data_IF_835249545240
#
_entry.id   IF_835249545240
#
_cell.length_a   1.000
_cell.length_b   1.000
_cell.length_c   1.000
_cell.angle_alpha   90.00
_cell.angle_beta   90.00
_cell.angle_gamma   90.00
#
_symmetry.space_group_name_H-M   'P 1'
#
loop_
_entity.id
_entity.type
_entity.pdbx_description
1 polymer ?
#
# COMPACT_ATOMS: atom_id res chain seq x y z
N UNK A 1 -31.29 -3.15 -25.04
CA UNK A 1 -30.33 -2.21 -24.44
C UNK A 1 -29.22 -2.77 -24.96
N UNK A 2 -28.44 -2.46 -26.03
CA UNK A 2 -27.86 -2.84 -26.28
C UNK A 2 -26.71 -2.67 -25.62
N UNK A 3 -25.62 -3.68 -25.34
CA UNK A 3 -25.00 -3.06 -23.80
C UNK A 3 -23.49 -2.90 -24.15
N UNK A 4 -22.65 -2.06 -23.59
CA UNK A 4 -21.41 -0.94 -23.70
C UNK A 4 -20.72 -2.41 -24.64
N UNK A 5 -20.64 -3.45 -24.43
CA UNK A 5 -19.87 -4.79 -25.25
C UNK A 5 -19.93 -4.76 -26.25
N UNK A 6 -22.03 -4.99 -26.29
CA UNK A 6 -21.81 -5.59 -28.41
C UNK A 6 -21.85 -4.09 -28.64
N UNK A 7 -21.38 -3.22 -28.35
CA UNK A 7 -21.20 -2.16 -28.98
C UNK A 7 -19.56 -1.91 -29.73
N UNK A 8 -19.01 -2.47 -28.34
CA UNK A 8 -16.95 -2.29 -28.62
C UNK A 8 -16.89 -3.63 -29.09
N UNK A 9 -17.74 -4.62 -29.81
CA UNK A 9 -17.61 -6.04 -30.47
C UNK A 9 -17.94 -5.68 -31.53
N UNK A 10 -19.02 -4.92 -31.99
CA UNK A 10 -19.12 -4.77 -32.98
C UNK A 10 -18.54 -4.30 -34.33
N UNK A 11 -17.69 -3.34 -33.92
CA UNK A 11 -16.59 -1.82 -34.61
C UNK A 11 -14.91 -3.23 -34.20
N UNK A 12 -14.63 -3.74 -35.05
CA UNK A 12 -13.03 -3.97 -35.03
C UNK A 12 -12.31 -3.06 -34.51
N UNK A 13 -12.25 -1.79 -35.41
CA UNK A 13 -11.47 -0.71 -35.18
C UNK A 13 -11.03 -0.48 -33.33
N UNK A 14 -12.93 -0.32 -32.50
CA UNK A 14 -12.91 0.38 -31.58
C UNK A 14 -12.35 -1.01 -30.25
N UNK A 15 -12.51 -2.26 -30.48
CA UNK A 15 -12.02 -3.31 -30.17
C UNK A 15 -10.38 -2.95 -30.08
N UNK A 16 -9.51 -2.73 -31.34
CA UNK A 16 -8.34 -2.73 -31.76
C UNK A 16 -7.82 -1.57 -30.46
N UNK A 17 -8.66 -0.37 -30.14
CA UNK A 17 -8.08 0.60 -29.71
C UNK A 17 -8.18 0.72 -28.10
N UNK A 18 -9.08 -0.41 -27.60
CA UNK A 18 -9.35 -0.48 -26.13
C UNK A 18 -7.59 -2.14 -26.11
N UNK A 19 -7.52 -3.08 -27.05
CA UNK A 19 -7.00 -3.59 -26.57
C UNK A 19 -5.57 -3.05 -26.27
N UNK A 20 -4.82 -1.75 -27.47
CA UNK A 20 -4.33 -0.87 -27.16
C UNK A 20 -3.88 -0.33 -25.67
N UNK A 21 -5.12 -0.38 -25.73
CA UNK A 21 -5.11 0.71 -24.16
C UNK A 21 -5.03 -0.04 -22.51
N UNK A 22 -5.34 -1.38 -23.33
CA UNK A 22 -5.32 -2.31 -22.12
C UNK A 22 -3.70 -2.80 -21.76
N UNK A 23 -2.86 -2.60 -22.81
CA UNK A 23 -1.57 -3.07 -22.99
C UNK A 23 -0.85 -1.93 -23.12
N UNK A 24 -1.02 -0.78 -22.92
CA UNK A 24 -0.66 0.38 -22.46
C UNK A 24 -0.38 0.32 -20.73
N UNK A 25 -1.77 -0.05 -20.26
CA UNK A 25 -1.70 0.12 -19.00
C UNK A 25 -1.73 -0.78 -18.40
N UNK A 26 -1.33 -2.25 -18.59
CA UNK A 26 -0.51 -3.40 -18.25
C UNK A 26 1.34 -2.87 -17.85
N UNK A 27 1.69 -2.06 -19.02
CA UNK A 27 3.19 -1.92 -19.06
C UNK A 27 2.93 -0.51 -18.48
N UNK A 28 2.57 -0.08 -18.09
CA UNK A 28 2.64 0.82 -17.19
C UNK A 28 2.22 0.34 -15.77
N UNK A 29 1.68 -0.73 -15.35
CA UNK A 29 1.72 -1.76 -14.01
C UNK A 29 3.00 -1.83 -13.75
N UNK A 30 3.60 -2.71 -14.73
CA UNK A 30 4.59 -3.59 -14.84
C UNK A 30 6.20 -2.70 -14.79
N UNK A 31 6.27 -1.44 -15.50
CA UNK A 31 7.24 -0.44 -15.47
C UNK A 31 7.34 0.27 -13.70
N UNK A 32 6.45 0.24 -13.76
CA UNK A 32 6.07 0.18 -12.04
C UNK A 32 6.79 -0.61 -10.81
N UNK A 33 6.01 -1.46 -11.46
CA UNK A 33 6.60 -3.08 -10.52
C UNK A 33 8.54 -3.25 -10.80
N UNK A 34 8.58 -2.92 -12.37
CA UNK A 34 10.80 -3.12 -12.24
C UNK A 34 11.03 -2.15 -11.82
N UNK A 35 10.55 -1.17 -11.20
CA UNK A 35 11.31 0.03 -10.38
C UNK A 35 11.60 -0.41 -8.82
N UNK A 36 10.25 -0.95 -8.22
CA UNK A 36 10.50 -1.63 -7.09
C UNK A 36 11.11 -2.26 -6.88
N UNK A 37 11.45 -3.85 -8.08
CA UNK A 37 11.92 -4.63 -8.04
C UNK A 37 13.77 -3.93 -7.95
N UNK A 38 13.65 -3.38 -8.35
CA UNK A 38 15.28 -2.83 -8.70
C UNK A 38 15.90 -2.66 -7.53
N UNK A 39 14.96 -1.32 -7.18
CA UNK A 39 14.85 -1.23 -5.69
C UNK A 39 15.65 -2.38 -4.47
N UNK A 40 14.93 -3.08 -4.57
CA UNK A 40 14.24 -4.77 -3.95
C UNK A 40 15.84 -5.38 -4.07
N UNK A 41 16.42 -5.66 -5.28
CA UNK A 41 17.86 -6.26 -5.76
C UNK A 41 18.57 -4.82 -4.67
N UNK A 42 18.61 -3.62 -5.04
CA UNK A 42 19.58 -3.13 -4.56
C UNK A 42 19.81 -3.07 -3.07
N UNK A 43 18.52 -2.81 -2.59
CA UNK A 43 18.89 -3.22 -0.81
C UNK A 43 19.29 -4.81 -0.39
N UNK A 44 18.82 -5.98 -1.00
CA UNK A 44 19.15 -6.98 -0.94
C UNK A 44 21.28 -6.97 -1.48
N UNK A 45 21.78 -6.61 -2.57
CA UNK A 45 23.08 -6.15 -2.79
C UNK A 45 23.66 -5.78 -1.62
N UNK A 46 22.98 -4.35 -1.33
CA UNK A 46 23.71 -3.80 0.05
C UNK A 46 23.73 -4.91 1.02
N UNK A 47 22.71 -5.26 1.70
CA UNK A 47 22.39 -6.35 2.76
C UNK A 47 23.58 -7.46 2.30
N UNK A 48 23.67 -8.42 1.69
CA UNK A 48 24.95 -9.15 1.25
C UNK A 48 25.80 -8.70 1.65
N UNK A 49 26.09 -7.57 0.92
CA UNK A 49 27.60 -7.00 1.17
C UNK A 49 27.80 -6.64 2.46
N UNK A 50 27.23 -6.30 3.32
CA UNK A 50 27.10 -6.02 4.64
C UNK A 50 27.66 -7.20 5.66
N UNK A 51 26.51 -8.84 5.50
CA UNK A 51 26.59 -9.85 5.85
C UNK A 51 27.79 -10.45 5.36
N UNK A 52 28.27 -10.46 4.33
CA UNK A 52 29.93 -10.94 3.76
C UNK A 52 30.51 -10.34 4.70
N UNK A 53 30.81 -9.16 4.80
CA UNK A 53 32.19 -8.31 5.88
C UNK A 53 31.51 -8.59 7.35
N UNK A 54 30.06 -9.20 7.57
CA UNK A 54 29.96 -9.42 9.24
C UNK A 54 30.01 -11.18 9.45
N UNK A 55 30.20 -11.41 8.56
CA UNK A 55 31.00 -13.02 8.68
C UNK A 55 29.63 -13.87 9.38
N UNK A 56 28.28 -13.52 9.41
CA UNK A 56 27.08 -14.35 10.22
C UNK A 56 26.39 -14.82 8.41
N UNK A 57 26.88 -15.96 9.33
CA UNK A 57 26.24 -17.44 8.58
C UNK A 57 25.37 -17.33 8.12
N UNK A 58 25.35 -17.58 6.69
CA UNK A 58 24.25 -17.64 5.89
C UNK A 58 23.50 -18.93 5.85
N UNK A 59 22.16 -18.74 6.64
CA UNK A 59 21.11 -19.66 7.33
C UNK A 59 21.21 -20.87 5.84
N UNK A 60 21.72 -21.78 5.90
CA UNK A 60 22.41 -22.53 4.26
C UNK A 60 21.43 -23.77 4.74
N UNK A 61 20.43 -24.28 5.69
CA UNK A 61 19.14 -24.97 5.70
C UNK A 61 18.12 -23.97 5.07
N UNK A 62 17.17 -25.13 4.63
CA UNK A 62 15.57 -24.48 4.38
C UNK A 62 14.85 -23.96 5.55
N UNK A 63 15.11 -24.93 6.59
CA UNK A 63 14.24 -24.80 7.66
C UNK A 63 14.65 -23.52 8.33
N UNK A 64 15.76 -23.34 8.28
CA UNK A 64 16.21 -21.89 9.60
C UNK A 64 15.90 -20.76 8.71
N UNK A 65 15.98 -20.77 8.02
CA UNK A 65 15.47 -19.99 6.72
C UNK A 65 13.62 -19.65 7.07
N UNK A 66 13.29 -20.91 7.04
CA UNK A 66 11.51 -20.59 7.22
C UNK A 66 11.61 -20.46 8.20
N UNK A 67 11.61 -20.35 9.47
CA UNK A 67 11.86 -19.76 10.87
C UNK A 67 11.99 -18.71 11.22
N UNK A 68 13.13 -17.89 10.13
CA UNK A 68 13.25 -16.47 10.55
C UNK A 68 12.44 -16.10 9.64
N UNK A 69 12.02 -15.99 8.90
CA UNK A 69 11.04 -15.40 7.64
C UNK A 69 9.77 -15.57 8.60
N UNK A 70 9.35 -16.50 8.79
CA UNK A 70 8.11 -16.65 9.41
C UNK A 70 7.87 -15.92 10.90
N UNK A 71 8.70 -15.77 11.43
CA UNK A 71 9.41 -14.99 12.73
C UNK A 71 9.24 -13.61 12.15
N UNK A 72 10.00 -13.01 11.39
CA UNK A 72 10.18 -11.78 10.69
C UNK A 72 8.66 -11.30 10.22
N UNK A 73 7.98 -12.29 9.84
CA UNK A 73 6.61 -12.03 9.06
C UNK A 73 5.73 -11.76 10.06
N UNK A 74 6.11 -12.63 11.85
CA UNK A 74 4.75 -12.51 12.53
C UNK A 74 4.94 -10.86 12.93
N UNK A 75 6.37 -10.86 13.59
CA UNK A 75 6.57 -9.47 14.25
C UNK A 75 6.14 -8.19 13.58
N UNK A 76 6.74 -8.51 11.80
CA UNK A 76 6.12 -7.46 10.89
C UNK A 76 4.47 -7.12 11.10
N UNK A 77 3.76 -8.58 11.37
CA UNK A 77 2.04 -8.22 11.31
C UNK A 77 1.87 -7.40 12.64
N UNK A 78 2.93 -7.95 13.97
CA UNK A 78 2.50 -7.38 14.94
C UNK A 78 2.97 -6.06 15.06
N UNK A 79 3.92 -5.74 14.29
CA UNK A 79 4.20 -3.82 14.07
C UNK A 79 3.03 -3.34 13.35
N UNK A 80 2.68 -3.68 12.55
CA UNK A 80 1.69 -3.32 11.10
C UNK A 80 0.31 -3.25 11.95
N UNK A 81 -0.15 -4.18 13.00
CA UNK A 81 -1.37 -3.70 13.31
C UNK A 81 -1.24 -3.33 14.66
N UNK A 82 -0.25 -2.99 15.22
CA UNK A 82 0.39 -2.19 16.36
C UNK A 82 -0.34 -0.68 15.80
N UNK A 83 0.72 -0.37 15.45
CA UNK A 83 1.00 1.26 14.91
C UNK A 83 -0.93 1.45 13.72
N UNK A 84 -1.37 0.56 13.03
CA UNK A 84 -2.88 0.42 12.73
C UNK A 84 -3.97 0.85 13.92
N UNK A 85 -3.58 0.42 15.22
CA UNK A 85 -4.29 0.71 16.34
C UNK A 85 -4.18 1.90 16.91
N UNK A 86 -2.80 2.07 16.92
CA UNK A 86 -2.37 3.65 17.45
C UNK A 86 -2.75 4.52 16.38
N UNK A 87 -2.65 4.26 15.27
CA UNK A 87 -3.24 5.68 14.11
C UNK A 87 -4.78 5.85 13.97
N UNK A 88 -5.04 4.28 14.07
CA UNK A 88 -7.06 4.63 14.74
C UNK A 88 -7.21 5.44 16.35
N UNK A 89 -6.68 5.32 17.10
CA UNK A 89 -7.26 5.42 18.14
C UNK A 89 -6.47 7.01 18.13
N UNK A 90 -5.23 7.40 17.71
CA UNK A 90 -4.64 8.87 17.26
C UNK A 90 -5.92 9.76 16.41
N UNK A 91 -6.32 9.35 15.65
CA UNK A 91 -7.52 9.55 14.39
C UNK A 91 -8.88 9.85 15.43
N UNK A 92 -9.10 8.69 16.28
CA UNK A 92 -10.44 8.99 16.99
C UNK A 92 -10.33 10.46 17.81
N UNK A 93 -9.29 10.34 18.93
CA UNK A 93 -9.56 11.20 19.12
C UNK A 93 -9.15 12.92 19.05
N UNK A 94 -7.89 12.65 17.91
CA UNK A 94 -8.53 13.90 17.38
C UNK A 94 -9.65 14.73 16.23
N UNK A 95 -10.53 13.64 15.99
CA UNK A 95 -11.80 13.48 15.46
C UNK A 95 -12.89 14.29 16.34
N UNK A 96 -12.77 13.51 17.52
CA UNK A 96 -13.75 14.24 19.03
C UNK A 96 -13.11 15.43 19.45
N UNK A 97 -11.83 15.75 19.37
CA UNK A 97 -11.74 16.84 19.96
C UNK A 97 -11.78 18.04 19.27
N UNK A 98 -12.05 17.27 17.72
CA UNK A 98 -12.10 18.69 16.75
C UNK A 98 -13.84 18.84 16.80
N UNK A 99 -14.73 17.68 16.77
CA UNK A 99 -16.01 17.98 17.18
C UNK A 99 -16.32 18.64 18.31
N UNK A 100 -15.80 18.26 19.12
CA UNK A 100 -15.57 19.23 20.60
C UNK A 100 -15.86 20.92 20.59
N UNK A 101 -14.68 21.00 20.28
CA UNK A 101 -14.17 22.50 19.68
C UNK A 101 -15.01 23.33 18.90
N UNK A 102 -15.22 22.44 17.91
CA UNK A 102 -16.52 22.83 16.75
C UNK A 102 -17.77 23.22 17.58
N UNK A 103 -17.99 21.94 18.42
CA UNK A 103 -19.64 21.90 18.98
C UNK A 103 -19.73 23.25 20.01
N UNK A 104 -18.56 23.73 20.36
CA UNK A 104 -18.64 24.49 21.82
C UNK A 104 -18.61 25.81 20.89
N UNK A 105 -17.81 25.96 20.18
CA UNK A 105 -17.58 27.46 19.41
C UNK A 105 -18.80 27.31 18.18
N UNK A 106 -19.76 26.39 18.59
CA UNK A 106 -21.69 26.80 17.55
C UNK A 106 -22.78 26.80 18.95
N UNK A 107 -21.95 26.38 20.15
CA UNK A 107 -22.86 26.85 21.41
C UNK A 107 -23.10 28.24 21.94
N UNK A 108 -21.59 28.55 21.88
CA UNK A 108 -21.24 29.94 22.73
C UNK A 108 -21.19 30.49 21.26
N UNK A 109 -21.85 31.27 20.49
CA UNK A 109 -22.43 31.72 19.05
C UNK A 109 -23.81 32.36 19.48
N UNK A 110 -24.23 32.64 20.82
CA UNK A 110 -25.63 33.15 20.81
C UNK A 110 -25.75 33.40 20.08
N UNK A 111 -27.67 33.19 19.43
CA UNK A 111 -28.90 33.84 19.73
C UNK A 111 -28.67 35.40 19.51
N UNK A 112 -27.90 36.04 18.60
CA UNK A 112 -27.76 37.62 18.40
C UNK A 112 -28.15 38.27 16.86
N UNK A 113 -29.05 37.89 16.81
CA UNK A 113 -30.24 38.11 15.80
C UNK A 113 -31.90 37.46 16.26
N UNK A 114 -31.97 38.87 17.27
CA UNK A 114 -32.84 39.65 16.83
C UNK A 114 -33.50 40.44 15.57
#
# INVERSE_FOLDING_TARGET
MESLFDQLMSNPVVLAVVIVLAILLLFSLVRRLLKLTVVMVLLLVIYFGYLVWSGQEVPTTPEELKETVTKGLQEGKAAITNKVEEVKEGLQKKTNEIIKEKVEKLFDEPESKK
#
